data_IF_891519714063
#
_entry.id   IF_891519714063
#
_cell.length_a   1.000
_cell.length_b   1.000
_cell.length_c   1.000
_cell.angle_alpha   90.00
_cell.angle_beta   90.00
_cell.angle_gamma   90.00
#
_symmetry.space_group_name_H-M   'P 1'
#
loop_
_entity.id
_entity.type
_entity.pdbx_description
1 polymer ?
#
# COMPACT_ATOMS: atom_id res chain seq x y z
N UNK A 1 -19.33 2.33 1.57
CA UNK A 1 -18.18 2.40 0.69
C UNK A 1 -18.00 0.80 0.00
N UNK A 2 -18.73 1.59 -1.35
CA UNK A 2 -18.03 0.56 -2.83
C UNK A 2 -16.50 0.73 -3.11
N UNK A 3 -16.29 -0.44 -4.11
CA UNK A 3 -15.01 -0.44 -4.80
C UNK A 3 -14.98 0.48 -6.02
N UNK A 4 -16.01 0.92 -6.39
CA UNK A 4 -16.29 2.28 -7.76
C UNK A 4 -15.73 3.61 -6.62
N UNK A 5 -15.96 3.69 -5.51
CA UNK A 5 -15.33 4.85 -4.63
C UNK A 5 -14.07 4.89 -4.50
N UNK A 6 -13.56 3.71 -4.16
CA UNK A 6 -12.35 3.42 -4.00
C UNK A 6 -11.19 3.58 -5.06
N UNK A 7 -11.85 3.01 -6.22
CA UNK A 7 -11.27 3.20 -7.73
C UNK A 7 -11.16 4.70 -7.92
N UNK A 8 -12.26 5.76 -7.68
CA UNK A 8 -12.29 7.37 -7.80
C UNK A 8 -11.06 7.63 -7.29
N UNK A 9 -11.16 7.30 -5.47
CA UNK A 9 -10.04 7.84 -4.76
C UNK A 9 -8.47 7.78 -5.25
N UNK A 10 -8.39 6.02 -6.12
CA UNK A 10 -7.05 5.55 -6.49
C UNK A 10 -6.80 6.38 -7.71
N UNK A 11 -7.47 6.82 -8.55
CA UNK A 11 -6.82 8.15 -10.02
C UNK A 11 -6.92 9.09 -9.64
N UNK A 12 -7.09 9.71 -8.53
CA UNK A 12 -6.85 11.17 -7.90
C UNK A 12 -5.02 10.94 -7.75
N UNK A 13 -4.76 10.00 -7.50
CA UNK A 13 -3.26 9.95 -7.24
C UNK A 13 -2.43 9.60 -8.13
N UNK A 14 -3.02 8.73 -9.38
CA UNK A 14 -2.30 8.27 -10.21
C UNK A 14 -1.04 9.11 -10.80
N UNK A 15 -1.34 9.97 -10.63
CA UNK A 15 0.32 10.91 -10.86
C UNK A 15 1.33 10.95 -9.93
N UNK A 16 1.11 10.33 -8.96
CA UNK A 16 1.69 10.43 -7.72
C UNK A 16 2.64 8.55 -7.86
N UNK A 17 1.98 7.72 -8.54
CA UNK A 17 2.43 6.50 -8.94
C UNK A 17 3.25 7.05 -10.01
N UNK A 18 2.78 7.97 -11.03
CA UNK A 18 3.45 7.84 -12.27
C UNK A 18 4.83 8.55 -11.74
N UNK A 19 4.72 9.37 -11.04
CA UNK A 19 6.13 10.22 -10.86
C UNK A 19 7.09 9.34 -10.08
N UNK A 20 6.38 8.13 -9.30
CA UNK A 20 7.36 7.04 -8.60
C UNK A 20 7.68 5.79 -9.54
N UNK A 21 6.92 6.51 -10.83
CA UNK A 21 8.11 5.79 -12.58
C UNK A 21 7.39 4.44 -12.32
N UNK A 22 5.96 4.01 -11.48
CA UNK A 22 5.05 3.44 -11.70
C UNK A 22 4.20 3.63 -13.25
N UNK A 23 3.58 2.17 -13.56
CA UNK A 23 2.36 2.17 -14.64
C UNK A 23 1.24 1.60 -14.11
N UNK A 24 0.20 1.71 -14.57
CA UNK A 24 -0.99 0.99 -14.56
C UNK A 24 -1.93 2.13 -13.77
N UNK A 25 -3.68 1.49 -13.26
CA UNK A 25 -4.60 1.93 -12.70
C UNK A 25 -5.40 0.99 -11.98
N UNK A 26 -6.30 1.53 -11.17
CA UNK A 26 -7.01 1.50 -10.08
C UNK A 26 -6.73 -0.18 -9.52
N UNK A 27 -5.42 0.52 -8.71
CA UNK A 27 -5.05 -0.63 -7.72
C UNK A 27 -3.82 -1.57 -8.54
N UNK A 28 -3.67 -1.91 -9.43
CA UNK A 28 -2.65 -2.80 -10.10
C UNK A 28 -1.53 -1.22 -10.93
N UNK A 29 -0.46 -1.60 -9.99
CA UNK A 29 0.74 -0.92 -11.24
C UNK A 29 2.07 -1.65 -11.14
N UNK A 30 2.80 -0.92 -12.00
CA UNK A 30 4.27 -1.90 -12.23
C UNK A 30 5.02 -1.06 -12.27
N UNK A 31 6.40 -1.72 -11.84
CA UNK A 31 7.84 -0.58 -12.22
C UNK A 31 8.28 -1.90 -13.66
N UNK A 32 9.32 -1.12 -14.55
CA UNK A 32 9.80 -1.81 -15.02
C UNK A 32 10.58 -2.80 -14.14
N UNK A 33 10.77 -3.65 -15.42
CA UNK A 33 11.49 -5.05 -14.88
C UNK A 33 11.15 -5.76 -13.57
N UNK A 34 9.55 -5.96 -14.11
CA UNK A 34 8.55 -7.08 -13.56
C UNK A 34 7.95 -7.30 -12.17
N UNK A 35 8.25 -5.58 -11.31
CA UNK A 35 7.25 -5.67 -10.25
C UNK A 35 6.17 -5.65 -10.22
N UNK A 36 4.88 -5.72 -9.82
CA UNK A 36 3.72 -5.84 -9.44
C UNK A 36 3.09 -5.20 -8.53
N UNK A 37 2.75 -3.96 -8.23
CA UNK A 37 2.28 -3.36 -6.96
C UNK A 37 0.72 -3.13 -6.81
N UNK A 38 0.32 -4.24 -5.95
CA UNK A 38 -1.51 -4.19 -5.75
C UNK A 38 -1.81 -3.63 -4.78
N UNK A 39 -2.90 -2.69 -4.87
CA UNK A 39 -3.71 -1.95 -3.52
C UNK A 39 -4.47 -2.83 -3.09
N UNK A 40 -4.00 -3.26 -2.33
CA UNK A 40 -5.46 -4.50 -1.38
C UNK A 40 -6.15 -3.72 -0.90
N UNK A 41 -7.73 -4.27 -0.73
CA UNK A 41 -8.67 -3.61 -0.07
C UNK A 41 -9.38 -4.91 0.65
N UNK A 42 -9.14 -4.51 2.25
CA UNK A 42 -10.61 -5.73 2.91
C UNK A 42 -11.44 -4.72 4.48
N UNK A 43 -12.50 -5.19 3.84
CA UNK A 43 -14.06 -4.72 4.63
C UNK A 43 -13.98 -5.73 6.01
N UNK A 44 -13.05 -6.48 6.31
CA UNK A 44 -13.65 -7.64 7.13
C UNK A 44 -12.15 -8.29 7.92
N UNK A 45 -11.15 -8.69 7.27
CA UNK A 45 -10.29 -9.33 7.53
C UNK A 45 -9.18 -9.04 8.21
N UNK A 46 -8.59 -7.82 8.43
CA UNK A 46 -8.21 -7.46 9.38
C UNK A 46 -8.01 -6.89 10.36
N UNK A 47 -9.94 -5.95 11.02
CA UNK A 47 -10.34 -5.81 12.21
C UNK A 47 -11.83 -5.87 11.79
N UNK A 48 -12.47 -6.63 12.67
CA UNK A 48 -13.93 -6.58 12.00
C UNK A 48 -14.48 -5.21 12.82
N UNK A 49 -13.93 -4.45 13.70
CA UNK A 49 -14.58 -3.22 14.26
C UNK A 49 -13.98 -1.93 13.87
N UNK A 50 -13.22 -2.22 13.01
CA UNK A 50 -12.57 -0.72 11.95
C UNK A 50 -12.90 -0.72 11.06
N UNK A 51 -13.53 -1.31 10.36
CA UNK A 51 -14.49 -1.17 9.12
C UNK A 51 -13.65 -1.43 7.62
N UNK A 52 -12.89 -0.55 7.25
CA UNK A 52 -11.50 -0.73 6.14
C UNK A 52 -10.54 -0.67 6.56
N UNK A 53 -9.88 -1.60 5.58
CA UNK A 53 -7.84 -1.42 5.64
C UNK A 53 -7.46 -1.34 3.93
N UNK A 54 -6.47 -0.85 3.50
CA UNK A 54 -5.72 -0.97 2.71
C UNK A 54 -4.42 -1.66 3.02
N UNK A 55 -3.66 -2.18 2.41
CA UNK A 55 -2.09 -2.85 2.02
C UNK A 55 -1.54 -2.39 0.71
N UNK A 56 -0.79 -2.38 0.76
CA UNK A 56 0.26 -2.18 -0.66
C UNK A 56 1.01 -3.95 -0.55
N UNK A 57 1.12 -4.38 -1.87
CA UNK A 57 1.58 -5.38 -2.19
C UNK A 57 2.34 -6.04 -3.28
N UNK A 58 3.99 -5.91 -2.91
CA UNK A 58 4.26 -5.75 -4.11
C UNK A 58 5.20 -7.22 -4.20
N UNK A 59 5.02 -7.65 -5.75
CA UNK A 59 5.46 -9.23 -6.21
C UNK A 59 6.57 -8.68 -7.68
N UNK A 60 7.49 -9.63 -7.45
CA UNK A 60 8.56 -9.74 -8.40
C UNK A 60 8.05 -10.86 -9.57
N UNK A 61 7.23 -10.80 -10.64
CA UNK A 61 6.88 -11.26 -11.10
C UNK A 61 8.10 -12.08 -12.31
N UNK A 62 9.10 -11.58 -12.21
CA UNK A 62 10.32 -11.93 -13.61
C UNK A 62 10.68 -13.23 -12.88
N UNK A 63 10.44 -13.37 -11.25
CA UNK A 63 10.85 -14.35 -10.59
C UNK A 63 9.72 -15.63 -10.56
N UNK A 64 8.90 -15.24 -11.21
CA UNK A 64 7.52 -16.33 -11.49
C UNK A 64 8.27 -17.43 -12.08
N UNK A 65 8.06 -18.80 -11.50
CA UNK A 65 7.92 -20.31 -12.04
C UNK A 65 7.04 -20.14 -13.07
N UNK A 66 7.34 -21.66 -13.86
CA UNK A 66 6.45 -22.40 -14.79
C UNK A 66 4.81 -21.87 -14.37
N UNK A 67 4.64 -22.08 -13.33
CA UNK A 67 2.93 -22.08 -12.95
C UNK A 67 2.77 -20.25 -12.69
N UNK A 68 3.56 -19.72 -12.55
CA UNK A 68 3.56 -18.27 -12.23
C UNK A 68 3.30 -18.13 -10.44
N UNK A 69 4.00 -19.07 -9.38
CA UNK A 69 4.00 -18.40 -8.74
C UNK A 69 5.22 -17.93 -8.32
N UNK A 70 5.08 -17.03 -7.44
CA UNK A 70 6.30 -15.84 -7.50
C UNK A 70 6.79 -16.33 -6.29
N UNK A 71 7.87 -16.93 -5.87
CA UNK A 71 8.56 -17.00 -3.72
C UNK A 71 8.34 -16.25 -3.20
N UNK A 72 8.17 -16.53 -1.60
CA UNK A 72 8.05 -16.11 -0.83
C UNK A 72 8.88 -14.56 -0.33
N UNK A 73 10.30 -14.88 -0.87
CA UNK A 73 11.07 -13.45 -1.15
C UNK A 73 11.72 -12.92 -2.17
N UNK A 74 10.45 -13.27 -3.17
CA UNK A 74 10.26 -11.70 -4.23
C UNK A 74 8.79 -11.49 -4.12
N UNK A 75 8.60 -11.46 -2.67
CA UNK A 75 7.06 -10.73 -2.44
C UNK A 75 7.29 -9.43 -1.04
N UNK A 76 6.54 -8.34 -1.41
CA UNK A 76 6.51 -7.56 -0.26
C UNK A 76 5.36 -7.37 0.15
N UNK A 77 4.94 -6.96 1.45
CA UNK A 77 3.41 -6.52 1.91
C UNK A 77 4.21 -5.09 2.82
N UNK A 78 3.86 -3.55 2.11
CA UNK A 78 3.75 -2.39 2.71
C UNK A 78 3.01 -2.24 4.09
N UNK A 79 3.17 -2.79 5.05
CA UNK A 79 2.64 -1.86 6.39
C UNK A 79 2.85 -1.06 6.48
N UNK A 80 2.15 0.00 8.01
CA UNK A 80 2.97 1.15 8.64
C UNK A 80 3.91 0.97 9.25
N UNK A 81 4.73 -0.74 9.99
CA UNK A 81 5.54 -1.31 10.40
C UNK A 81 6.79 -1.04 9.52
N UNK A 82 6.28 -1.44 8.31
CA UNK A 82 7.38 -1.59 7.13
C UNK A 82 8.36 -0.27 6.58
N UNK A 83 7.39 0.81 7.01
CA UNK A 83 7.29 2.46 6.98
C UNK A 83 7.97 3.40 8.33
N UNK A 84 8.40 2.13 8.87
CA UNK A 84 7.80 2.63 10.62
C UNK A 84 9.63 4.14 10.88
N UNK A 85 10.58 4.13 9.72
CA UNK A 85 11.28 5.12 9.53
C UNK A 85 11.33 6.18 8.97
N UNK A 86 10.34 5.60 7.86
CA UNK A 86 10.10 6.78 6.33
C UNK A 86 8.70 8.34 6.75
N UNK A 87 7.18 6.93 7.62
CA UNK A 87 6.31 7.68 7.72
C UNK A 87 6.09 8.25 8.66
N UNK A 88 5.57 9.68 8.69
CA UNK A 88 5.10 10.39 9.46
C UNK A 88 4.32 10.23 10.38
N UNK A 89 4.44 9.34 11.36
CA UNK A 89 3.49 8.62 12.07
C UNK A 89 2.69 9.75 13.07
N UNK A 90 3.43 11.06 13.27
CA UNK A 90 2.55 12.13 13.80
C UNK A 90 1.05 12.62 12.98
N UNK A 91 1.66 12.62 11.32
CA UNK A 91 0.23 12.71 10.17
C UNK A 91 -0.49 12.03 10.23
N UNK A 92 -0.20 10.78 10.23
CA UNK A 92 -0.93 9.35 10.15
C UNK A 92 -1.46 9.17 11.83
N UNK A 93 -1.19 9.57 12.51
CA UNK A 93 -1.65 9.62 14.14
C UNK A 93 -3.11 10.64 14.27
N UNK A 94 -2.76 12.04 13.66
CA UNK A 94 -3.57 12.95 13.35
C UNK A 94 -4.97 12.39 13.11
N UNK A 95 -5.27 11.91 11.64
CA UNK A 95 -5.87 11.22 11.05
C UNK A 95 -6.84 10.54 11.93
N UNK A 96 -6.71 10.04 13.11
CA UNK A 96 -7.35 8.91 14.23
C UNK A 96 -7.24 9.85 15.20
N UNK A 97 -7.29 11.02 15.41
CA UNK A 97 -7.66 11.63 16.97
C UNK A 97 -9.19 11.26 17.54
N UNK A 98 -9.80 11.19 16.48
CA UNK A 98 -10.93 11.31 16.66
C UNK A 98 -11.71 9.31 17.20
N UNK A 99 -10.52 8.81 16.68
CA UNK A 99 -11.03 7.11 16.69
C UNK A 99 -9.73 6.45 17.64
N UNK A 100 -9.72 6.66 18.49
CA UNK A 100 -8.43 6.39 19.77
C UNK A 100 -8.15 4.66 19.80
N UNK A 101 -9.12 3.49 19.08
CA UNK A 101 -9.17 2.44 18.77
C UNK A 101 -7.98 2.15 17.49
N UNK A 102 -8.52 2.68 16.78
CA UNK A 102 -8.13 2.74 15.07
C UNK A 102 -6.65 3.18 15.94
N UNK A 103 -6.52 4.57 16.35
CA UNK A 103 -4.96 5.11 16.58
C UNK A 103 -3.94 3.95 17.07
N UNK A 104 -4.75 3.16 17.76
CA UNK A 104 -3.52 2.43 19.21
C UNK A 104 -3.00 1.06 17.68
N UNK A 105 -3.91 0.94 16.46
CA UNK A 105 -3.25 -0.14 15.89
C UNK A 105 -2.44 0.04 14.74
N UNK A 106 -2.23 1.40 14.56
CA UNK A 106 -1.16 2.03 13.59
C UNK A 106 -0.25 1.48 13.29
N UNK A 107 0.49 0.20 14.19
CA UNK A 107 1.38 -0.23 14.35
C UNK A 107 1.52 -1.50 13.88
N UNK A 108 0.05 -2.14 13.07
CA UNK A 108 -0.24 -3.59 12.78
C UNK A 108 -0.80 -3.71 11.31
N UNK A 109 -0.36 -3.91 10.55
CA UNK A 109 -1.53 -4.86 9.76
C UNK A 109 -1.49 -4.12 8.74
N UNK A 110 -2.37 -3.44 8.32
CA UNK A 110 -3.23 -2.47 7.78
C UNK A 110 -3.32 -0.85 7.66
N UNK A 111 -3.64 -0.09 6.97
CA UNK A 111 -3.78 1.59 6.64
C UNK A 111 -5.53 1.68 6.98
N UNK A 112 -6.21 1.92 7.92
CA UNK A 112 -7.26 1.85 8.31
C UNK A 112 -8.25 2.82 7.85
N UNK A 113 -9.27 2.50 7.67
CA UNK A 113 -10.15 3.91 6.82
C UNK A 113 -11.81 3.51 7.03
N UNK A 114 -12.22 4.72 7.30
CA UNK A 114 -13.81 4.41 7.89
C UNK A 114 -14.52 4.65 6.57
N UNK A 115 -14.34 6.05 5.97
CA UNK A 115 -14.69 6.90 4.81
C UNK A 115 -13.83 6.92 3.58
N UNK A 116 -14.65 7.40 2.26
CA UNK A 116 -14.01 8.34 1.37
C UNK A 116 -12.70 9.03 1.80
N UNK A 117 -13.11 10.62 2.34
CA UNK A 117 -12.07 11.51 2.94
C UNK A 117 -10.63 10.87 3.90
N UNK A 118 -11.37 9.62 4.34
CA UNK A 118 -10.11 9.00 5.15
C UNK A 118 -9.16 8.36 4.39
N UNK A 119 -9.60 7.71 3.49
CA UNK A 119 -8.75 6.98 2.06
C UNK A 119 -7.94 7.90 2.11
N UNK A 120 -8.58 9.12 1.55
CA UNK A 120 -7.56 10.25 0.66
C UNK A 120 -6.73 10.77 1.43
N UNK A 121 -7.09 10.81 2.57
CA UNK A 121 -6.12 11.59 3.82
C UNK A 121 -5.13 11.03 4.01
N UNK A 122 -5.28 9.28 4.12
CA UNK A 122 -4.11 8.28 4.29
C UNK A 122 -3.95 7.61 3.15
N UNK A 123 -3.91 8.26 2.09
CA UNK A 123 -3.08 7.86 0.82
C UNK A 123 -2.10 9.10 0.91
N UNK A 124 -2.72 10.14 1.01
CA UNK A 124 -1.90 11.86 1.03
C UNK A 124 -0.51 11.71 2.02
N UNK A 125 -0.56 10.60 3.06
CA UNK A 125 0.48 10.34 3.78
C UNK A 125 1.26 9.11 3.59
N UNK A 126 0.58 7.99 3.26
CA UNK A 126 1.61 6.81 3.25
C UNK A 126 2.05 6.18 1.75
N UNK A 127 1.56 6.56 0.96
CA UNK A 127 1.51 6.73 -0.78
C UNK A 127 3.08 6.75 -1.10
N UNK A 128 3.02 8.53 -1.23
CA UNK A 128 4.77 8.58 -1.32
C UNK A 128 5.67 7.50 -0.96
N UNK A 129 6.01 7.66 0.45
CA UNK A 129 6.77 6.48 1.37
C UNK A 129 7.05 4.92 1.03
N UNK A 130 5.14 4.35 0.69
CA UNK A 130 5.47 3.12 0.23
C UNK A 130 5.93 2.57 -0.92
N UNK A 131 5.61 3.93 -2.21
CA UNK A 131 6.19 3.51 -3.68
C UNK A 131 7.75 3.34 -3.36
N UNK A 132 8.34 4.54 -2.55
CA UNK A 132 9.56 4.67 -2.41
C UNK A 132 10.06 3.45 -1.74
N UNK A 133 9.76 2.84 -1.16
CA UNK A 133 9.99 1.40 0.20
C UNK A 133 10.01 0.13 -1.01
N UNK A 134 8.92 0.10 -1.84
CA UNK A 134 8.92 -0.63 -2.78
C UNK A 134 10.32 -0.80 -3.81
N UNK A 135 10.06 0.71 -4.43
CA UNK A 135 11.76 0.71 -5.06
C UNK A 135 12.63 0.65 -4.16
N UNK A 136 13.11 0.94 -3.54
CA UNK A 136 14.37 0.06 -2.77
C UNK A 136 14.40 -1.29 -2.67
N UNK A 137 13.10 -1.85 -1.86
CA UNK A 137 13.36 -3.32 -2.45
C UNK A 137 13.35 -4.04 -3.59
N UNK A 138 12.79 -3.41 -4.91
CA UNK A 138 13.28 -3.70 -5.93
C UNK A 138 14.48 -4.23 -6.54
N UNK A 139 15.43 -2.44 -6.00
CA UNK A 139 16.50 -2.35 -6.08
C UNK A 139 17.29 -3.15 -5.35
N UNK A 140 17.20 -3.24 -4.13
CA UNK A 140 17.76 -4.93 -3.29
C UNK A 140 17.91 -5.75 -3.57
N UNK A 141 16.42 -6.66 -4.25
CA UNK A 141 16.60 -7.97 -5.04
C UNK A 141 17.50 -8.13 -6.35
N UNK A 142 17.61 -7.25 -7.21
CA UNK A 142 18.03 -7.14 -7.98
C UNK A 142 19.49 -7.20 -8.52
N UNK A 143 20.26 -6.41 -6.85
CA UNK A 143 21.55 -5.88 -6.81
C UNK A 143 22.17 -7.60 -5.87
N UNK A 144 21.02 -8.01 -5.99
CA UNK A 144 21.31 -9.63 -5.19
C UNK A 144 21.50 -10.87 -6.22
N UNK A 145 21.18 -10.63 -7.13
CA UNK A 145 20.98 -11.61 -8.49
C UNK A 145 22.20 -11.51 -9.35
#
# INVERSE_FOLDING_TARGET
MKKADVDAVLREFEDVFREHGFSGSKGDYRLPGGIRLKVRLDRHGWDPDLGWGLLFTAEDTAAADSLGNVPVESRLQVTPATLDKVLDKKALGALYADNPRVRSRLRSGWFAFEHVDRLRAVLRVVLGPALLHVRAWAESIRSAT
#
